data_IF_559844613986
#
_entry.id   IF_559844613986
#
_cell.length_a   1.000
_cell.length_b   1.000
_cell.length_c   1.000
_cell.angle_alpha   90.00
_cell.angle_beta   90.00
_cell.angle_gamma   90.00
#
_symmetry.space_group_name_H-M   'P 1'
#
loop_
_entity.id
_entity.type
_entity.pdbx_description
1 polymer ?
#
# COMPACT_ATOMS: atom_id res chain seq x y z
N UNK A 1 -14.38 6.74 4.35
CA UNK A 1 -12.94 6.78 3.98
C UNK A 1 -12.87 5.94 2.74
N UNK A 2 -11.95 6.63 2.00
CA UNK A 2 -11.16 6.43 0.64
C UNK A 2 -10.13 5.99 0.76
N UNK A 3 -10.02 4.37 0.86
CA UNK A 3 -8.83 3.79 1.06
C UNK A 3 -7.99 3.33 -0.45
N UNK A 4 -8.90 3.38 -1.28
CA UNK A 4 -7.88 3.16 -2.87
C UNK A 4 -6.38 3.78 -3.35
N UNK A 5 -6.52 5.04 -3.01
CA UNK A 5 -5.30 5.83 -3.09
C UNK A 5 -4.13 5.55 -1.80
N UNK A 6 -4.44 4.88 -0.69
CA UNK A 6 -3.52 4.06 0.05
C UNK A 6 -3.49 3.19 -0.58
N UNK A 7 -4.03 2.34 -0.80
CA UNK A 7 -4.28 0.63 -1.24
C UNK A 7 -3.26 0.96 -2.46
N UNK A 8 -3.17 1.34 -3.55
CA UNK A 8 -2.69 1.94 -4.50
C UNK A 8 -1.10 2.08 -4.43
N UNK A 9 -0.86 2.97 -3.02
CA UNK A 9 0.53 3.20 -2.91
C UNK A 9 1.30 2.34 -1.77
N UNK A 10 0.29 1.67 -1.34
CA UNK A 10 1.05 0.02 -0.71
C UNK A 10 1.74 -0.64 -1.71
N UNK A 11 0.72 -0.88 -3.06
CA UNK A 11 1.05 -1.89 -3.62
C UNK A 11 1.92 -1.38 -5.06
N UNK A 12 2.21 0.06 -5.05
CA UNK A 12 3.30 0.20 -5.91
C UNK A 12 4.71 0.16 -4.92
N UNK A 13 4.80 0.72 -3.78
CA UNK A 13 5.94 0.87 -2.67
C UNK A 13 6.36 -0.56 -2.92
N UNK A 14 5.63 -1.72 -3.15
CA UNK A 14 6.00 -3.50 -3.14
C UNK A 14 6.45 -3.87 -4.26
N UNK A 15 6.81 -2.76 -5.64
CA UNK A 15 7.02 -2.99 -6.85
C UNK A 15 5.78 -3.76 -7.65
N UNK A 16 5.07 -3.98 -7.06
CA UNK A 16 3.69 -5.03 -7.71
C UNK A 16 2.81 -4.18 -9.22
N UNK A 17 2.56 -4.97 -9.82
CA UNK A 17 1.49 -4.92 -10.77
C UNK A 17 0.03 -5.39 -9.66
N UNK A 18 -1.14 -4.55 -10.83
CA UNK A 18 -2.16 -5.42 -10.26
C UNK A 18 -2.27 -6.70 -10.42
N UNK A 19 -2.06 -7.32 -11.96
CA UNK A 19 -2.13 -8.61 -11.77
C UNK A 19 -1.37 -9.52 -10.64
N UNK A 20 -0.28 -8.87 -10.45
CA UNK A 20 1.27 -9.78 -9.42
C UNK A 20 0.23 -9.80 -8.08
N UNK A 21 -0.29 -9.07 -7.53
CA UNK A 21 -0.90 -8.44 -6.72
C UNK A 21 -2.26 -9.61 -6.32
N UNK A 22 -3.04 -9.32 -7.34
CA UNK A 22 -4.24 -10.74 -7.66
C UNK A 22 -3.75 -11.95 -7.37
N UNK A 23 -2.59 -12.13 -8.61
CA UNK A 23 -2.33 -13.39 -7.91
C UNK A 23 -2.25 -14.33 -6.51
N UNK A 24 -1.20 -13.03 -5.69
CA UNK A 24 -0.63 -13.04 -4.97
C UNK A 24 -2.11 -13.39 -3.80
N UNK A 25 -3.15 -12.55 -3.38
CA UNK A 25 -3.76 -12.32 -3.11
C UNK A 25 -5.88 -12.98 -3.47
N UNK A 26 -5.05 -13.89 -4.19
CA UNK A 26 -6.12 -15.02 -4.75
C UNK A 26 -6.89 -14.28 -5.05
N UNK A 27 -7.12 -13.20 -5.66
CA UNK A 27 -8.33 -12.48 -6.45
C UNK A 27 -8.39 -11.93 -8.26
N UNK A 28 -9.47 -11.84 -8.21
CA UNK A 28 -9.32 -10.84 -10.04
C UNK A 28 -8.56 -10.08 -9.69
N UNK A 29 -7.89 -9.47 -10.98
CA UNK A 29 -7.25 -8.05 -10.84
C UNK A 29 -8.49 -7.04 -10.83
N UNK A 30 -9.71 -7.49 -11.61
CA UNK A 30 -10.94 -6.31 -11.65
C UNK A 30 -11.02 -5.88 -10.21
N UNK A 31 -11.06 -6.61 -9.09
CA UNK A 31 -11.62 -6.28 -8.13
C UNK A 31 -10.04 -5.66 -6.68
N UNK A 32 -9.07 -5.59 -7.79
CA UNK A 32 -7.44 -5.00 -7.71
C UNK A 32 -7.81 -3.21 -7.64
N UNK A 33 -8.53 -3.36 -9.21
CA UNK A 33 -8.82 -1.82 -9.89
C UNK A 33 -10.09 -1.46 -9.23
N UNK A 34 -11.04 -2.24 -8.84
CA UNK A 34 -12.01 -1.63 -8.12
C UNK A 34 -11.57 -0.82 -6.68
N UNK A 35 -11.25 -1.71 -5.76
CA UNK A 35 -10.51 -1.21 -4.72
C UNK A 35 -9.59 -0.42 -4.51
N UNK A 36 -8.83 -0.33 -5.30
CA UNK A 36 -8.08 0.64 -5.54
C UNK A 36 -8.60 2.25 -6.12
N UNK A 37 -10.30 2.50 -6.24
CA UNK A 37 -10.89 3.53 -7.06
C UNK A 37 -12.30 3.34 -6.30
N UNK A 38 -12.20 2.77 -4.96
CA UNK A 38 -12.88 3.07 -3.85
C UNK A 38 -14.58 2.72 -4.60
N UNK A 39 -14.26 1.77 -5.39
CA UNK A 39 -15.69 1.01 -6.46
C UNK A 39 -15.81 -0.36 -5.99
N UNK A 40 -15.19 -0.56 -4.64
CA UNK A 40 -15.38 -1.81 -3.71
C UNK A 40 -15.29 -1.56 -2.60
N UNK A 41 -16.43 -2.03 -1.58
CA UNK A 41 -15.54 -2.01 -0.18
C UNK A 41 -14.53 -3.39 0.35
N UNK A 42 -13.46 -2.35 0.69
CA UNK A 42 -12.76 -2.87 1.17
C UNK A 42 -13.45 -3.64 2.86
N UNK A 43 -12.77 -4.77 3.20
CA UNK A 43 -13.08 -6.07 4.41
C UNK A 43 -12.12 -5.50 5.14
N UNK A 44 -12.28 -5.76 6.16
CA UNK A 44 -10.82 -5.50 7.49
C UNK A 44 -9.92 -6.63 7.32
N UNK A 45 -10.54 -7.95 6.43
CA UNK A 45 -9.77 -9.11 6.15
C UNK A 45 -9.22 -9.02 4.98
N UNK A 46 -9.89 -8.48 3.82
CA UNK A 46 -8.87 -8.15 2.66
C UNK A 46 -7.58 -6.93 2.90
N UNK A 47 -7.98 -6.04 3.64
CA UNK A 47 -6.58 -5.39 4.66
C UNK A 47 -5.60 -5.76 5.13
N UNK A 48 -5.61 -6.93 5.73
CA UNK A 48 -4.70 -7.57 6.37
C UNK A 48 -4.06 -8.07 5.53
N UNK A 49 -4.65 -9.06 4.64
CA UNK A 49 -3.94 -9.75 3.20
C UNK A 49 -3.03 -8.85 2.42
N UNK A 50 -3.30 -7.51 2.03
CA UNK A 50 -3.30 -6.90 1.30
C UNK A 50 -1.85 -5.95 1.87
N UNK A 51 -1.95 -5.71 3.13
CA UNK A 51 -0.63 -5.53 4.45
C UNK A 51 0.42 -6.25 4.24
N UNK A 52 -0.08 -7.60 4.51
CA UNK A 52 0.93 -8.74 4.27
C UNK A 52 1.71 -9.10 3.13
N UNK A 53 0.81 -8.98 2.10
CA UNK A 53 1.34 -8.94 0.65
C UNK A 53 2.33 -8.02 -0.05
N UNK A 54 2.05 -6.77 0.29
CA UNK A 54 2.78 -5.58 0.19
C UNK A 54 3.86 -5.21 0.92
N UNK A 55 4.15 -5.73 2.05
CA UNK A 55 4.98 -5.61 3.42
C UNK A 55 4.69 -3.99 3.87
N UNK A 56 3.30 -3.82 4.09
CA UNK A 56 3.21 -1.84 4.40
C UNK A 56 2.66 -2.20 5.40
N UNK A 57 2.71 -3.23 6.41
CA UNK A 57 2.12 -3.28 7.89
C UNK A 57 2.96 -1.59 9.00
N UNK A 58 3.63 -0.95 8.43
CA UNK A 58 3.87 0.40 9.00
C UNK A 58 3.10 0.92 8.45
N UNK A 59 2.21 1.06 7.49
CA UNK A 59 0.76 1.92 7.20
C UNK A 59 -0.36 1.51 7.92
N UNK A 60 -0.38 0.43 8.14
CA UNK A 60 -1.36 0.34 8.87
C UNK A 60 -1.36 0.56 10.27
N UNK A 61 -0.65 0.17 10.99
CA UNK A 61 0.12 0.89 11.87
C UNK A 61 -0.03 2.35 12.20
N UNK A 62 0.11 2.82 11.78
CA UNK A 62 -0.28 4.47 11.41
C UNK A 62 -1.05 4.62 11.52
N UNK A 63 -2.02 4.04 10.24
CA UNK A 63 -3.05 4.44 10.51
C UNK A 63 -4.10 4.30 11.54
N UNK A 64 -3.81 3.23 11.98
CA UNK A 64 -4.66 3.15 14.11
C UNK A 64 -4.68 4.15 14.75
N UNK A 65 -3.15 4.04 14.79
CA UNK A 65 -2.54 5.48 15.40
C UNK A 65 -3.12 6.89 15.68
N UNK A 66 -4.23 6.82 14.05
CA UNK A 66 -4.42 8.12 13.30
C UNK A 66 -3.84 8.93 12.99
N UNK A 67 -2.28 8.44 12.66
CA UNK A 67 -1.44 9.18 11.44
C UNK A 67 -1.48 9.28 10.05
N UNK A 68 -1.73 10.06 9.37
CA UNK A 68 -2.08 9.88 8.15
C UNK A 68 -0.74 9.09 7.52
N UNK A 69 -1.48 7.46 7.08
CA UNK A 69 -0.03 6.46 6.53
C UNK A 69 0.50 7.10 5.17
N UNK A 70 0.03 8.30 4.62
CA UNK A 70 0.44 8.95 3.23
C UNK A 70 1.93 9.34 3.60
N UNK A 71 1.88 10.40 4.89
CA UNK A 71 3.18 11.17 5.67
C UNK A 71 4.24 10.26 5.89
N UNK A 72 3.68 8.84 5.89
CA UNK A 72 5.00 8.21 6.33
C UNK A 72 5.93 7.55 5.02
N UNK A 73 4.77 6.58 4.09
CA UNK A 73 5.21 6.25 2.89
C UNK A 73 6.23 7.41 2.29
N UNK A 74 5.80 8.37 1.99
CA UNK A 74 6.87 9.54 1.68
C UNK A 74 7.90 9.90 2.36
N UNK A 75 7.80 9.71 3.76
CA UNK A 75 9.08 9.64 4.55
C UNK A 75 10.68 8.96 4.32
N UNK A 76 10.22 7.55 3.91
CA UNK A 76 10.52 6.69 4.13
C UNK A 76 11.46 6.87 2.92
N UNK A 77 10.77 7.38 1.30
CA UNK A 77 11.60 7.48 0.21
C UNK A 77 12.76 8.43 0.61
N UNK A 78 12.81 9.27 1.44
CA UNK A 78 13.82 10.26 1.35
C UNK A 78 15.05 9.75 2.38
N UNK A 79 14.29 9.02 3.10
CA UNK A 79 15.79 8.54 3.59
C UNK A 79 16.58 7.22 3.00
N UNK A 80 16.22 7.19 2.06
CA UNK A 80 16.95 6.16 0.90
C UNK A 80 17.75 6.97 -0.01
N UNK A 81 17.63 8.52 -0.34
CA UNK A 81 17.75 9.39 -0.97
C UNK A 81 19.13 9.98 -0.92
N UNK A 82 18.91 10.26 0.75
CA UNK A 82 19.93 10.97 1.54
C UNK A 82 21.41 9.83 1.70
N UNK A 83 21.06 8.50 2.15
CA UNK A 83 21.86 7.73 2.28
C UNK A 83 22.91 6.95 0.70
N UNK A 84 22.05 7.02 -0.20
CA UNK A 84 22.64 6.61 -1.44
C UNK A 84 23.32 8.16 -1.86
N UNK A 85 22.58 9.27 -2.13
CA UNK A 85 23.20 10.54 -2.43
C UNK A 85 24.43 11.48 -1.89
N UNK A 86 24.54 11.41 -0.69
CA UNK A 86 25.27 11.76 0.79
C UNK A 86 26.14 11.64 0.24
N UNK A 87 27.14 10.50 -0.07
CA UNK A 87 28.62 10.84 0.10
C UNK A 87 29.13 10.72 -1.31
N UNK A 88 28.70 11.37 -2.32
CA UNK A 88 29.24 11.95 -3.26
C UNK A 88 29.57 13.26 -2.89
#
# INVERSE_FOLDING_TARGET
MQFGAVLRRMRKGAGLSQEELAEKLHIARSNISKLERDKMKLSAEDLINWCRSTQAQDVLIAFVNGLDPVSIIDGMQMVGTIILGGLL
#
